data_IF_460174053418
#
_entry.id   IF_460174053418
#
_cell.length_a   1.000
_cell.length_b   1.000
_cell.length_c   1.000
_cell.angle_alpha   90.00
_cell.angle_beta   90.00
_cell.angle_gamma   90.00
#
_symmetry.space_group_name_H-M   'P 1'
#
loop_
_entity.id
_entity.type
_entity.pdbx_description
1 polymer ?
#
# COMPACT_ATOMS: atom_id res chain seq x y z
N UNK A 1 77.42 -12.03 24.07
CA UNK A 1 77.18 -12.71 25.56
C UNK A 1 75.86 -12.39 26.04
N UNK A 2 75.03 -13.53 26.75
CA UNK A 2 74.21 -13.37 27.42
C UNK A 2 74.58 -12.55 28.67
N UNK A 3 73.65 -11.75 29.09
CA UNK A 3 71.75 -11.82 29.14
C UNK A 3 71.20 -10.41 29.52
N UNK A 4 70.14 -10.18 29.24
CA UNK A 4 68.79 -10.89 30.29
C UNK A 4 67.69 -10.49 29.88
N UNK A 5 66.84 -11.12 30.50
CA UNK A 5 65.33 -10.75 30.57
C UNK A 5 64.31 -8.78 30.74
N UNK A 6 62.94 -8.54 30.59
CA UNK A 6 61.93 -9.47 31.37
C UNK A 6 60.85 -9.63 29.94
N UNK A 7 59.79 -10.34 30.25
CA UNK A 7 58.67 -10.73 30.26
C UNK A 7 57.74 -10.68 28.94
N UNK A 8 57.60 -12.07 28.63
CA UNK A 8 56.21 -12.31 28.11
C UNK A 8 55.16 -11.16 27.98
N UNK A 9 54.62 -10.87 26.77
CA UNK A 9 52.95 -10.38 26.69
C UNK A 9 52.08 -11.13 26.44
N UNK A 10 51.12 -11.36 27.23
CA UNK A 10 49.88 -12.15 27.13
C UNK A 10 48.93 -11.52 26.35
N UNK A 11 48.20 -11.91 25.22
CA UNK A 11 47.30 -11.16 24.65
C UNK A 11 46.03 -12.17 24.78
N UNK A 12 44.79 -11.08 25.62
CA UNK A 12 43.74 -12.35 26.40
C UNK A 12 42.39 -11.03 25.39
N UNK A 13 41.78 -11.44 24.44
CA UNK A 13 40.73 -11.60 23.78
C UNK A 13 39.74 -11.09 24.63
N UNK A 14 38.81 -10.08 24.97
CA UNK A 14 37.85 -9.42 25.27
C UNK A 14 37.09 -8.23 24.22
N UNK A 15 36.25 -8.55 23.63
CA UNK A 15 34.96 -7.80 23.34
C UNK A 15 34.46 -6.85 24.00
N UNK A 16 34.28 -5.79 24.26
CA UNK A 16 33.48 -4.93 25.50
C UNK A 16 31.80 -4.29 24.42
N UNK A 17 31.02 -5.00 24.42
CA UNK A 17 30.04 -4.77 24.06
C UNK A 17 29.72 -3.54 25.04
N UNK A 18 30.08 -2.44 24.15
CA UNK A 18 29.42 -1.02 24.89
C UNK A 18 27.78 -0.56 23.95
N UNK A 19 27.24 -0.95 24.50
CA UNK A 19 26.03 -0.55 24.51
C UNK A 19 26.23 1.35 24.95
N UNK A 20 25.66 1.83 23.43
CA UNK A 20 25.69 3.44 24.01
C UNK A 20 24.13 4.04 24.24
N UNK A 21 23.79 4.33 25.65
CA UNK A 21 22.61 4.49 25.83
C UNK A 21 23.00 6.29 25.36
N UNK A 22 22.11 6.28 24.21
CA UNK A 22 21.96 7.91 23.54
C UNK A 22 21.58 8.58 24.30
N UNK A 23 20.86 9.37 25.19
CA UNK A 23 20.24 9.71 25.92
C UNK A 23 19.65 11.74 25.37
N UNK A 24 19.19 11.67 24.11
CA UNK A 24 18.69 12.76 23.54
C UNK A 24 17.37 13.40 24.04
N UNK A 25 17.80 14.12 25.38
CA UNK A 25 17.01 15.43 25.53
C UNK A 25 16.41 16.77 24.49
N UNK A 26 16.16 16.47 22.89
CA UNK A 26 15.36 17.12 22.61
C UNK A 26 13.61 17.67 22.87
N UNK A 27 13.84 18.67 23.30
CA UNK A 27 12.15 18.75 23.37
C UNK A 27 11.44 19.59 22.08
N UNK A 28 10.74 18.93 22.09
CA UNK A 28 9.71 18.96 20.84
C UNK A 28 8.32 18.79 22.17
N UNK A 29 7.19 19.56 21.92
CA UNK A 29 6.15 19.58 22.42
C UNK A 29 4.94 18.92 21.76
N UNK A 30 5.37 17.64 21.35
CA UNK A 30 4.58 16.82 21.19
C UNK A 30 4.14 15.34 21.83
N UNK A 31 3.16 14.91 22.33
CA UNK A 31 2.83 13.90 22.89
C UNK A 31 4.01 12.65 22.28
N UNK A 32 4.82 11.99 22.72
CA UNK A 32 5.67 10.86 21.98
C UNK A 32 4.74 9.64 22.55
N UNK A 33 3.85 9.45 21.12
CA UNK A 33 3.02 8.36 21.69
C UNK A 33 3.84 7.27 21.19
N UNK A 34 3.53 6.31 22.00
CA UNK A 34 3.92 5.37 21.98
C UNK A 34 3.89 4.20 20.87
N UNK A 35 4.59 3.58 20.05
CA UNK A 35 4.28 3.07 18.96
C UNK A 35 3.38 1.86 18.91
N UNK A 36 2.00 1.28 18.65
CA UNK A 36 1.55 0.33 18.32
C UNK A 36 1.73 -0.68 19.55
N UNK A 37 1.02 -0.86 20.04
CA UNK A 37 1.75 -2.58 20.86
C UNK A 37 0.41 -3.53 21.08
N UNK A 38 0.35 -4.56 20.11
CA UNK A 38 -0.20 -5.75 19.68
C UNK A 38 0.24 -6.83 21.06
N UNK A 39 -0.54 -6.72 21.83
CA UNK A 39 -0.11 -7.73 23.02
C UNK A 39 -1.12 -9.53 22.82
N UNK A 40 -1.80 -9.06 22.42
CA UNK A 40 -2.87 -10.54 21.83
C UNK A 40 -3.52 -10.24 20.73
N UNK A 41 -4.15 -11.53 19.81
CA UNK A 41 -4.91 -12.07 18.75
C UNK A 41 -5.87 -13.20 19.01
N UNK A 42 -7.07 -12.82 18.92
CA UNK A 42 -8.02 -14.23 19.54
C UNK A 42 -8.95 -13.96 18.24
N UNK A 43 -9.55 -15.33 17.88
CA UNK A 43 -10.58 -15.59 16.71
C UNK A 43 -9.45 -17.05 15.90
N UNK A 44 -10.23 -16.96 14.59
CA UNK A 44 -9.84 -17.91 13.65
C UNK A 44 -9.41 -16.97 12.37
N UNK A 45 -7.83 -17.14 11.76
CA UNK A 45 -7.10 -16.68 11.18
C UNK A 45 -7.46 -17.17 9.64
N UNK A 46 -8.57 -17.69 9.44
CA UNK A 46 -8.78 -18.16 8.30
C UNK A 46 -9.27 -17.11 7.37
N UNK A 47 -9.37 -17.36 5.58
CA UNK A 47 -9.67 -16.14 4.63
C UNK A 47 -11.23 -15.69 5.25
N UNK A 48 -11.54 -14.52 4.97
CA UNK A 48 -12.21 -14.06 5.80
C UNK A 48 -13.32 -14.11 7.02
N UNK A 49 -12.01 -14.89 8.04
CA UNK A 49 -12.44 -15.30 9.18
C UNK A 49 -12.53 -13.94 10.00
N UNK A 50 -13.09 -14.11 11.55
CA UNK A 50 -13.05 -12.54 12.28
C UNK A 50 -12.06 -12.65 13.33
N UNK A 51 -10.95 -11.87 13.53
CA UNK A 51 -10.28 -11.66 14.70
C UNK A 51 -10.13 -10.26 15.62
N UNK A 52 -10.33 -10.41 16.77
CA UNK A 52 -9.79 -9.54 18.11
C UNK A 52 -8.40 -9.41 17.91
N UNK A 53 -8.49 -8.36 18.55
CA UNK A 53 -6.87 -7.80 18.27
C UNK A 53 -6.87 -6.88 19.43
N UNK A 54 -5.92 -7.12 20.49
CA UNK A 54 -6.18 -6.44 21.76
C UNK A 54 -4.67 -5.61 22.20
N UNK A 55 -4.28 -4.40 22.95
CA UNK A 55 -3.09 -3.92 22.95
C UNK A 55 -3.26 -2.50 23.56
N UNK A 56 -1.91 -2.06 22.90
CA UNK A 56 -2.31 -0.48 23.61
C UNK A 56 -1.70 0.74 22.77
N UNK A 57 -2.34 1.79 22.64
CA UNK A 57 -1.40 3.03 21.38
C UNK A 57 -1.94 2.55 20.31
N UNK A 58 -3.48 2.20 19.57
CA UNK A 58 -3.69 2.29 18.29
C UNK A 58 -4.59 3.28 17.92
N UNK A 59 -4.71 4.34 18.88
CA UNK A 59 -5.54 5.39 18.32
C UNK A 59 -6.64 5.14 18.38
N UNK A 60 -7.49 5.97 18.02
CA UNK A 60 -9.08 6.06 17.59
C UNK A 60 -9.39 6.20 16.66
N UNK A 61 -10.38 5.35 15.39
CA UNK A 61 -10.77 5.37 14.14
C UNK A 61 -12.38 5.48 13.96
N UNK A 62 -12.91 6.59 13.51
CA UNK A 62 -14.28 6.92 13.90
C UNK A 62 -15.40 5.96 13.28
N UNK A 63 -14.66 5.51 11.90
CA UNK A 63 -14.72 4.56 10.83
C UNK A 63 -13.89 4.00 10.51
N UNK A 64 -14.31 2.53 11.27
CA UNK A 64 -13.20 1.40 11.59
C UNK A 64 -13.20 1.05 10.14
N UNK A 65 -13.90 0.83 9.83
CA UNK A 65 -14.12 0.21 7.95
C UNK A 65 -13.15 1.16 7.12
N UNK A 66 -12.38 0.68 6.02
CA UNK A 66 -12.19 1.51 4.66
C UNK A 66 -13.25 1.74 4.11
N UNK A 67 -13.03 3.31 3.36
CA UNK A 67 -14.07 3.37 2.35
C UNK A 67 -14.61 2.41 1.14
N UNK A 68 -13.07 1.78 0.52
CA UNK A 68 -13.20 0.46 -0.06
C UNK A 68 -12.47 -0.45 0.43
N UNK A 69 -13.22 -1.56 0.42
CA UNK A 69 -11.96 -2.93 0.44
C UNK A 69 -12.98 -3.86 -1.02
N UNK A 70 -12.12 -3.94 -2.20
CA UNK A 70 -12.83 -4.98 -3.03
C UNK A 70 -11.41 -6.14 -3.51
N UNK A 71 -11.97 -7.30 -3.57
CA UNK A 71 -12.07 -8.11 -3.41
C UNK A 71 -12.29 -9.52 -4.76
N UNK A 72 -13.22 -8.51 -5.46
CA UNK A 72 -13.76 -8.48 -6.94
C UNK A 72 -14.92 -9.56 -6.03
N UNK A 73 -15.50 -9.77 -5.07
CA UNK A 73 -16.72 -10.41 -4.86
C UNK A 73 -17.78 -9.94 -5.24
N UNK A 74 -18.02 -8.70 -5.57
CA UNK A 74 -19.02 -7.91 -5.42
C UNK A 74 -19.87 -8.59 -6.70
N UNK A 75 -21.15 -7.84 -6.92
CA UNK A 75 -22.03 -8.40 -8.08
C UNK A 75 -21.25 -7.44 -9.09
N UNK A 76 -21.36 -5.97 -9.04
CA UNK A 76 -20.58 -5.42 -9.81
C UNK A 76 -19.78 -4.49 -9.44
N UNK A 77 -18.57 -3.80 -10.09
CA UNK A 77 -17.88 -2.66 -9.88
C UNK A 77 -18.58 -1.85 -9.12
N UNK A 78 -19.75 -1.28 -9.48
CA UNK A 78 -20.38 -0.42 -9.29
C UNK A 78 -20.74 -0.36 -7.51
N UNK A 79 -21.29 -1.53 -7.32
CA UNK A 79 -21.24 -2.00 -5.64
C UNK A 79 -20.32 -1.25 -4.84
N UNK A 80 -19.16 -0.71 -5.08
CA UNK A 80 -17.92 -0.19 -4.92
C UNK A 80 -17.22 0.89 -4.97
N UNK A 81 -17.17 1.11 -6.11
CA UNK A 81 -16.73 2.23 -7.26
C UNK A 81 -17.73 3.43 -7.74
N UNK A 82 -17.64 4.35 -7.87
CA UNK A 82 -17.93 5.39 -8.73
C UNK A 82 -17.68 5.98 -9.79
N UNK A 83 -17.37 4.64 -10.46
CA UNK A 83 -16.87 4.74 -11.90
C UNK A 83 -15.72 4.52 -12.08
N UNK A 84 -15.46 3.67 -13.48
CA UNK A 84 -14.29 2.89 -14.47
C UNK A 84 -14.03 3.45 -15.37
N UNK A 85 -13.18 3.10 -16.57
CA UNK A 85 -12.91 3.08 -17.32
C UNK A 85 -11.78 1.84 -18.36
N UNK A 86 -11.77 1.60 -19.00
CA UNK A 86 -13.13 1.81 -20.46
C UNK A 86 -14.43 1.19 -19.92
N UNK A 87 -15.52 2.14 -20.14
CA UNK A 87 -16.72 1.57 -20.07
C UNK A 87 -18.28 1.65 -21.34
N UNK A 88 -17.17 2.10 -22.45
CA UNK A 88 -17.40 1.92 -23.79
C UNK A 88 -17.65 1.65 -24.61
N UNK A 89 -16.73 0.65 -24.38
CA UNK A 89 -16.39 -0.79 -25.10
C UNK A 89 -16.53 -2.36 -24.64
N UNK A 90 -17.65 -2.71 -24.98
CA UNK A 90 -18.34 -4.05 -24.63
C UNK A 90 -16.91 -5.30 -24.85
N UNK A 91 -16.71 -6.10 -23.84
CA UNK A 91 -15.78 -7.25 -23.66
C UNK A 91 -14.45 -6.48 -23.43
N UNK A 92 -14.17 -5.53 -23.19
CA UNK A 92 -12.83 -4.77 -22.98
C UNK A 92 -13.20 -3.72 -21.70
N UNK A 93 -13.97 -3.94 -21.50
CA UNK A 93 -14.52 -2.47 -19.71
C UNK A 93 -13.92 -3.15 -18.76
N UNK A 94 -13.69 -2.01 -18.15
CA UNK A 94 -13.05 -2.68 -16.35
C UNK A 94 -14.23 -2.54 -15.91
N UNK A 95 -13.91 -4.24 -15.26
CA UNK A 95 -14.49 -5.23 -14.79
C UNK A 95 -14.29 -6.26 -13.78
N UNK A 96 -15.31 -6.86 -12.94
CA UNK A 96 -14.82 -8.22 -12.36
C UNK A 96 -14.74 -9.43 -13.33
N UNK A 97 -13.45 -10.12 -13.76
CA UNK A 97 -13.20 -11.49 -14.61
C UNK A 97 -12.98 -12.57 -13.85
N UNK A 98 -13.12 -13.14 -14.23
CA UNK A 98 -12.51 -14.42 -13.82
C UNK A 98 -11.34 -14.84 -14.35
N UNK A 99 -10.79 -15.73 -14.05
CA UNK A 99 -9.14 -16.16 -14.29
C UNK A 99 -9.30 -16.07 -16.33
N UNK A 100 -8.56 -14.82 -16.69
CA UNK A 100 -9.00 -15.19 -18.69
C UNK A 100 -7.28 -15.28 -19.26
N UNK A 101 -7.03 -15.30 -19.89
CA UNK A 101 -5.53 -14.63 -20.73
C UNK A 101 -4.06 -15.48 -20.50
N UNK A 102 -4.51 -16.63 -19.42
CA UNK A 102 -3.87 -17.32 -18.80
C UNK A 102 -3.18 -16.98 -17.36
N UNK A 103 -4.24 -15.63 -17.01
CA UNK A 103 -3.50 -14.82 -15.83
C UNK A 103 -4.42 -15.03 -14.95
N UNK A 104 -4.23 -15.60 -13.68
CA UNK A 104 -4.61 -16.06 -12.11
C UNK A 104 -4.18 -14.69 -11.42
N UNK A 105 -5.53 -14.53 -10.03
CA UNK A 105 -5.29 -13.69 -8.84
C UNK A 105 -3.87 -13.78 -8.59
N UNK A 106 -3.53 -12.55 -7.68
CA UNK A 106 -2.42 -13.15 -7.03
C UNK A 106 -2.06 -13.81 -5.66
N UNK A 107 -3.50 -14.41 -5.70
CA UNK A 107 -3.47 -15.74 -4.76
C UNK A 107 -4.49 -16.50 -4.56
N UNK A 108 -4.60 -17.56 -4.06
CA UNK A 108 -5.47 -18.16 -4.20
C UNK A 108 -7.26 -18.47 -3.22
N UNK A 109 -6.82 -17.55 -2.21
CA UNK A 109 -8.08 -16.75 -1.87
C UNK A 109 -9.56 -16.51 -2.64
N UNK A 110 -9.09 -15.77 -3.55
CA UNK A 110 -10.25 -15.33 -4.65
C UNK A 110 -10.04 -15.60 -6.22
N UNK A 111 -10.97 -15.62 -6.63
CA UNK A 111 -11.70 -16.35 -7.62
C UNK A 111 -12.45 -15.77 -8.93
N UNK A 112 -11.99 -14.41 -8.49
CA UNK A 112 -11.76 -13.07 -9.77
C UNK A 112 -11.02 -12.06 -9.72
N UNK A 113 -10.72 -11.34 -10.36
CA UNK A 113 -9.90 -9.96 -10.20
C UNK A 113 -10.87 -8.70 -10.67
N UNK A 114 -10.33 -7.12 -10.59
CA UNK A 114 -10.85 -6.66 -11.49
C UNK A 114 -9.90 -6.11 -13.01
N UNK A 115 -10.51 -6.16 -13.99
CA UNK A 115 -9.52 -6.10 -15.39
C UNK A 115 -10.07 -5.41 -16.28
N UNK A 116 -9.22 -4.48 -17.14
CA UNK A 116 -9.81 -4.47 -18.31
C UNK A 116 -9.44 -4.01 -19.79
N UNK A 117 -9.11 -3.66 -20.61
CA UNK A 117 -7.84 -3.37 -21.48
C UNK A 117 -7.97 -1.76 -22.53
N UNK A 118 -6.84 -1.78 -22.60
CA UNK A 118 -6.57 -0.29 -23.73
C UNK A 118 -6.80 -0.75 -25.09
N UNK A 119 -7.91 -1.20 -25.32
CA UNK A 119 -8.30 -1.67 -26.88
C UNK A 119 -8.79 -1.00 -27.84
N UNK A 120 -9.48 0.37 -27.58
CA UNK A 120 -9.43 1.42 -28.68
C UNK A 120 -8.95 2.91 -28.23
N UNK A 121 -8.99 3.29 -29.69
CA UNK A 121 -8.11 4.97 -29.41
C UNK A 121 -8.74 5.91 -29.86
N UNK A 122 -9.56 5.67 -29.45
CA UNK A 122 -10.97 7.00 -29.52
C UNK A 122 -11.56 7.73 -28.25
N UNK A 123 -10.77 7.16 -26.62
CA UNK A 123 -10.97 8.30 -25.67
C UNK A 123 -10.73 7.17 -24.34
N UNK A 124 -10.68 8.55 -23.61
CA UNK A 124 -10.51 8.17 -21.87
C UNK A 124 -11.26 6.88 -21.76
N UNK A 125 -12.73 6.99 -21.81
CA UNK A 125 -13.96 6.22 -21.65
C UNK A 125 -13.62 4.83 -22.35
N UNK A 126 -13.14 4.48 -23.65
CA UNK A 126 -13.01 3.71 -24.77
C UNK A 126 -11.77 2.76 -24.32
N UNK A 127 -11.04 3.71 -24.13
CA UNK A 127 -9.13 2.73 -24.24
C UNK A 127 -7.90 3.15 -23.69
N UNK A 128 -8.03 4.59 -23.47
CA UNK A 128 -6.83 5.11 -23.22
C UNK A 128 -6.73 4.84 -21.56
N UNK A 129 -7.44 5.12 -21.23
CA UNK A 129 -7.28 4.24 -19.33
C UNK A 129 -8.04 2.82 -18.96
N UNK A 130 -7.47 2.11 -18.28
CA UNK A 130 -7.84 1.06 -17.74
C UNK A 130 -7.37 1.71 -16.23
N UNK A 131 -8.54 2.18 -15.72
CA UNK A 131 -8.98 2.37 -14.16
C UNK A 131 -10.51 2.34 -13.77
N UNK A 132 -10.22 2.47 -12.34
CA UNK A 132 -11.19 2.24 -11.49
C UNK A 132 -11.36 3.23 -10.01
N UNK A 133 -12.16 3.91 -9.93
CA UNK A 133 -12.32 5.44 -8.94
C UNK A 133 -13.09 5.79 -8.36
N UNK A 134 -13.26 6.47 -6.63
CA UNK A 134 -14.06 6.48 -5.63
C UNK A 134 -13.80 8.27 -5.33
N UNK A 135 -15.04 8.86 -5.62
CA UNK A 135 -15.01 10.35 -5.46
C UNK A 135 -15.04 10.40 -3.58
N UNK A 136 -14.56 11.01 -2.76
CA UNK A 136 -14.38 11.19 -1.48
C UNK A 136 -14.80 12.53 -1.21
N UNK A 137 -15.75 13.18 -0.08
CA UNK A 137 -15.87 14.93 0.04
C UNK A 137 -14.81 15.06 0.67
N UNK A 138 -14.36 16.56 0.51
CA UNK A 138 -12.58 16.90 0.76
C UNK A 138 -13.21 17.06 2.32
N UNK A 139 -11.88 16.39 2.82
CA UNK A 139 -11.31 16.57 4.59
C UNK A 139 -10.83 17.99 4.53
N UNK A 140 -11.09 18.86 5.91
CA UNK A 140 -9.77 19.56 6.50
C UNK A 140 -9.12 19.35 6.10
N UNK A 141 -7.87 20.06 5.63
CA UNK A 141 -6.28 20.09 5.45
C UNK A 141 -5.59 20.37 6.85
N UNK A 142 -4.94 19.55 7.32
CA UNK A 142 -4.14 18.30 6.37
C UNK A 142 -5.40 17.11 6.50
N UNK A 143 -5.83 15.98 5.66
CA UNK A 143 -6.12 15.14 5.80
C UNK A 143 -5.30 13.75 4.85
N UNK A 144 -5.65 12.46 4.70
CA UNK A 144 -5.00 11.53 4.98
C UNK A 144 -5.59 10.79 3.66
N UNK A 145 -5.00 10.07 2.76
CA UNK A 145 -5.26 8.56 1.67
C UNK A 145 -4.19 7.74 1.93
N UNK A 146 -5.13 6.73 1.94
CA UNK A 146 -3.97 5.37 2.10
C UNK A 146 -4.84 4.48 0.94
N UNK A 147 -4.26 3.78 0.16
CA UNK A 147 -4.84 3.24 -0.97
C UNK A 147 -3.45 1.62 -1.02
N UNK A 148 -4.27 0.61 -1.06
CA UNK A 148 -3.32 -0.67 -1.60
C UNK A 148 -3.98 -1.61 -2.35
N UNK A 149 -2.97 -2.08 -3.42
CA UNK A 149 -4.05 -2.81 -4.49
C UNK A 149 -2.76 -3.99 -5.22
N UNK A 150 -2.83 -5.00 -5.79
CA UNK A 150 -2.65 -5.79 -6.17
C UNK A 150 -2.37 -5.32 -7.74
N UNK A 151 -1.69 -5.26 -8.93
CA UNK A 151 -1.39 -4.85 -10.24
C UNK A 151 -0.54 -6.02 -10.81
N UNK A 152 -0.86 -6.33 -12.14
CA UNK A 152 -0.03 -6.54 -13.16
C UNK A 152 -1.17 -5.62 -14.46
N UNK A 153 0.34 -6.86 -15.51
CA UNK A 153 -0.28 -6.29 -17.13
C UNK A 153 -0.19 -7.77 -18.11
N UNK A 154 -0.47 -7.61 -19.17
CA UNK A 154 -0.73 -8.64 -20.20
C UNK A 154 0.68 -8.87 -20.39
N UNK A 155 0.89 -10.52 -20.37
CA UNK A 155 1.98 -11.11 -20.65
C UNK A 155 2.36 -11.04 -22.15
N UNK A 156 1.87 -10.72 -22.81
CA UNK A 156 1.36 -10.36 -24.51
C UNK A 156 1.29 -8.98 -24.69
N UNK A 157 1.76 -7.51 -23.84
CA UNK A 157 1.76 -6.52 -23.91
C UNK A 157 2.29 -5.93 -25.32
N UNK A 158 1.48 -4.94 -26.40
CA UNK A 158 2.01 -4.62 -27.52
C UNK A 158 2.42 -3.19 -27.36
N UNK A 159 3.46 -2.96 -26.89
CA UNK A 159 4.58 -1.86 -26.81
C UNK A 159 4.42 -1.26 -27.74
N UNK A 160 4.67 0.50 -27.47
CA UNK A 160 4.19 0.88 -28.29
C UNK A 160 4.31 2.75 -28.04
N UNK A 161 4.81 3.88 -29.39
CA UNK A 161 5.32 4.97 -28.56
C UNK A 161 6.10 5.41 -27.70
N UNK A 162 6.37 6.50 -26.73
CA UNK A 162 6.42 6.28 -25.48
C UNK A 162 7.08 5.08 -24.30
N UNK A 163 5.34 4.51 -24.48
CA UNK A 163 4.96 3.22 -23.19
C UNK A 163 4.85 3.78 -21.73
N UNK A 164 4.54 5.39 -22.22
CA UNK A 164 4.50 5.72 -21.02
C UNK A 164 2.84 5.72 -20.01
N UNK A 165 2.91 4.72 -18.80
CA UNK A 165 2.18 4.13 -18.29
C UNK A 165 1.64 4.77 -16.68
N UNK A 166 0.31 4.76 -16.60
CA UNK A 166 -0.08 5.46 -15.56
C UNK A 166 -0.62 4.27 -14.37
N UNK A 167 -0.38 4.56 -13.09
CA UNK A 167 -0.58 3.24 -12.12
C UNK A 167 -1.70 3.74 -10.90
N UNK A 168 -1.64 5.23 -10.54
CA UNK A 168 -2.38 6.09 -9.83
C UNK A 168 -3.39 6.72 -9.96
N UNK A 169 -4.17 8.15 -9.58
CA UNK A 169 -5.15 9.29 -10.38
C UNK A 169 -5.30 10.00 -8.77
N UNK A 170 -4.91 10.93 -8.65
CA UNK A 170 -5.51 12.04 -7.93
C UNK A 170 -5.98 13.17 -8.59
N UNK A 171 -7.41 13.76 -8.46
CA UNK A 171 -7.86 15.39 -8.95
C UNK A 171 -8.82 15.41 -7.87
N UNK A 172 -9.58 16.87 -8.39
CA UNK A 172 -10.27 17.53 -7.77
C UNK A 172 -11.96 17.30 -8.13
N UNK A 173 -12.22 15.96 -8.39
CA UNK A 173 -13.50 15.57 -8.62
C UNK A 173 -13.66 15.74 -10.29
N UNK A 174 -14.59 15.33 -11.07
CA UNK A 174 -15.35 14.19 -10.58
C UNK A 174 -14.94 12.62 -11.49
N UNK A 175 -13.37 12.78 -11.93
CA UNK A 175 -13.09 11.73 -13.12
C UNK A 175 -11.11 11.62 -12.70
N UNK A 176 -10.69 10.50 -12.51
CA UNK A 176 -9.55 10.53 -12.71
C UNK A 176 -8.85 11.75 -13.70
N UNK A 177 -7.84 12.62 -13.39
CA UNK A 177 -7.06 13.02 -14.71
C UNK A 177 -7.68 14.29 -14.79
N UNK A 178 -8.30 14.77 -14.34
CA UNK A 178 -9.52 16.15 -14.51
C UNK A 178 -7.98 17.52 -14.83
N UNK A 179 -8.22 17.96 -15.39
CA UNK A 179 -7.37 19.20 -16.16
C UNK A 179 -7.40 20.24 -15.78
N UNK A 180 -6.62 21.08 -15.32
CA UNK A 180 -5.55 20.99 -15.00
C UNK A 180 -5.26 20.56 -13.38
N UNK A 181 -6.01 20.44 -12.90
CA UNK A 181 -6.12 19.83 -10.95
C UNK A 181 -6.15 18.67 -10.91
N UNK A 182 -5.15 17.84 -11.25
CA UNK A 182 -4.99 16.42 -11.06
C UNK A 182 -3.31 16.15 -10.55
N UNK A 183 -2.49 14.99 -10.38
CA UNK A 183 -1.45 14.31 -9.90
C UNK A 183 -1.95 13.14 -9.88
N UNK A 184 -0.71 12.32 -10.48
CA UNK A 184 -0.34 10.77 -10.82
C UNK A 184 0.72 10.21 -10.63
N UNK A 185 0.66 8.84 -10.31
CA UNK A 185 2.19 8.10 -10.14
C UNK A 185 2.07 7.25 -11.71
N UNK A 186 3.20 7.14 -11.71
CA UNK A 186 3.47 6.42 -12.88
C UNK A 186 5.13 5.60 -13.43
N UNK A 187 4.85 5.10 -14.18
CA UNK A 187 6.50 5.09 -14.71
C UNK A 187 7.12 5.48 -15.48
N UNK A 188 8.17 5.95 -15.65
CA UNK A 188 8.91 6.92 -16.12
C UNK A 188 10.25 6.56 -16.89
N UNK A 189 10.74 7.32 -18.12
CA UNK A 189 12.13 6.57 -18.35
C UNK A 189 13.16 6.13 -18.04
N UNK A 190 13.58 4.94 -18.09
CA UNK A 190 13.24 3.82 -18.91
C UNK A 190 11.83 3.65 -18.73
N UNK A 191 10.66 3.72 -19.87
CA UNK A 191 9.65 3.24 -20.03
C UNK A 191 9.58 1.85 -20.12
N UNK A 192 9.21 0.96 -19.86
CA UNK A 192 9.27 -0.51 -20.47
C UNK A 192 8.64 -0.64 -21.74
N UNK A 193 9.96 -0.66 -22.13
CA UNK A 193 9.53 -1.56 -24.11
C UNK A 193 9.34 -3.02 -23.84
N UNK A 194 9.89 -3.53 -23.19
CA UNK A 194 9.55 -4.86 -23.33
C UNK A 194 9.54 -5.73 -22.03
N UNK A 195 9.06 -7.14 -21.96
CA UNK A 195 8.59 -7.44 -21.08
C UNK A 195 9.64 -8.18 -19.98
N UNK A 196 11.25 -7.78 -20.49
CA UNK A 196 12.01 -7.79 -19.80
C UNK A 196 13.22 -6.39 -19.20
N UNK A 197 12.46 -5.35 -19.44
CA UNK A 197 13.01 -3.84 -19.77
C UNK A 197 12.67 -3.55 -17.83
N UNK A 198 13.79 -2.87 -17.16
CA UNK A 198 13.61 -2.00 -16.42
C UNK A 198 12.20 -0.95 -16.06
N UNK A 199 11.78 -0.32 -15.10
CA UNK A 199 10.71 0.75 -15.15
C UNK A 199 11.51 1.40 -13.81
N UNK A 200 10.77 2.47 -13.51
CA UNK A 200 11.41 3.63 -12.35
C UNK A 200 9.88 4.23 -12.10
N UNK A 201 9.90 4.51 -11.19
CA UNK A 201 8.95 5.24 -10.19
C UNK A 201 8.68 6.66 -10.41
N UNK A 202 7.77 7.11 -11.02
CA UNK A 202 7.46 8.55 -10.97
C UNK A 202 5.83 9.14 -10.62
N UNK A 203 6.70 10.67 -9.73
CA UNK A 203 4.88 11.15 -9.00
C UNK A 203 5.51 12.31 -10.02
N UNK A 204 4.34 12.93 -10.39
CA UNK A 204 4.45 14.09 -11.24
C UNK A 204 2.79 14.87 -11.35
N UNK A 205 2.15 16.43 -11.80
CA UNK A 205 1.00 16.74 -12.00
C UNK A 205 1.09 17.49 -13.38
N UNK A 206 -0.15 17.78 -13.66
CA UNK A 206 -0.74 18.75 -14.52
C UNK A 206 -1.04 19.87 -14.12
N UNK A 207 -0.64 20.71 -12.92
CA UNK A 207 -1.30 21.34 -12.69
C UNK A 207 -0.42 22.08 -11.24
N UNK A 208 0.74 22.30 -11.39
CA UNK A 208 1.52 22.88 -10.34
C UNK A 208 1.40 22.64 -8.94
N UNK A 209 0.85 21.59 -8.42
CA UNK A 209 -0.02 20.95 -7.06
C UNK A 209 1.37 20.87 -6.35
N UNK A 210 2.24 19.76 -6.93
CA UNK A 210 3.28 19.19 -6.58
C UNK A 210 4.15 20.18 -6.99
N UNK A 211 5.75 19.94 -6.29
CA UNK A 211 6.59 20.67 -6.77
C UNK A 211 7.91 20.01 -7.08
N UNK A 212 8.79 20.12 -7.91
CA UNK A 212 9.99 19.99 -8.87
C UNK A 212 11.35 21.02 -8.87
N UNK A 213 11.97 20.23 -8.38
CA UNK A 213 12.03 19.23 -7.03
C UNK A 213 11.36 19.33 -6.09
N UNK A 214 11.05 18.14 -5.03
CA UNK A 214 10.68 17.97 -4.16
C UNK A 214 11.10 18.72 -2.77
N UNK A 215 10.81 19.15 -1.30
CA UNK A 215 11.07 19.60 -0.36
C UNK A 215 12.28 19.28 0.09
N UNK A 216 12.32 17.59 -0.04
CA UNK A 216 13.55 16.81 -0.36
C UNK A 216 14.34 16.98 -0.82
N UNK A 217 14.67 17.62 -2.18
CA UNK A 217 15.37 17.52 -3.33
C UNK A 217 15.38 16.53 -4.26
N UNK A 218 14.24 15.84 -3.99
CA UNK A 218 13.99 14.58 -5.27
C UNK A 218 13.44 15.15 -6.16
N UNK A 219 14.13 14.75 -7.65
CA UNK A 219 13.25 15.54 -8.67
C UNK A 219 12.01 14.23 -9.28
N UNK A 220 11.77 14.53 -10.42
CA UNK A 220 10.77 13.55 -10.98
C UNK A 220 11.07 11.74 -10.69
N UNK A 221 12.24 11.09 -10.22
CA UNK A 221 12.73 10.39 -10.99
C UNK A 221 13.11 9.51 -9.58
N UNK A 222 12.05 8.43 -9.20
CA UNK A 222 12.36 6.90 -8.19
C UNK A 222 13.31 6.30 -8.20
N UNK A 223 13.01 5.46 -7.18
CA UNK A 223 13.65 3.55 -7.27
C UNK A 223 12.73 3.78 -8.28
N UNK A 224 13.32 1.94 -8.80
CA UNK A 224 12.91 1.44 -9.65
C UNK A 224 11.92 0.68 -9.68
N UNK A 225 11.08 0.32 -10.27
CA UNK A 225 9.49 -0.35 -9.98
C UNK A 225 9.87 -1.81 -10.83
N UNK A 226 8.56 -2.55 -10.35
CA UNK A 226 8.58 -3.95 -10.94
C UNK A 226 7.96 -3.09 -12.48
N UNK A 227 8.37 -3.70 -13.82
CA UNK A 227 8.00 -3.80 -14.63
C UNK A 227 6.56 -4.84 -14.57
N UNK A 228 5.11 -4.29 -15.00
CA UNK A 228 3.79 -4.75 -14.93
C UNK A 228 4.01 -5.89 -15.73
N UNK A 229 4.64 -5.76 -16.96
CA UNK A 229 4.74 -7.05 -17.82
C UNK A 229 5.31 -7.51 -17.87
N UNK A 230 6.03 -8.09 -16.91
CA UNK A 230 7.45 -8.82 -16.85
C UNK A 230 6.99 -10.63 -15.87
N UNK A 231 5.20 -10.52 -16.10
CA UNK A 231 5.14 -11.90 -15.86
C UNK A 231 4.73 -11.94 -14.31
N UNK A 232 4.39 -11.11 -13.69
CA UNK A 232 4.38 -11.03 -12.62
C UNK A 232 3.75 -9.90 -11.37
N UNK A 233 2.65 -10.41 -10.75
CA UNK A 233 1.68 -9.34 -9.79
C UNK A 233 3.15 -8.15 -8.64
N UNK A 234 2.73 -7.22 -8.81
CA UNK A 234 3.13 -6.71 -7.69
C UNK A 234 2.59 -5.76 -6.62
N UNK A 235 2.89 -5.73 -5.43
CA UNK A 235 1.48 -4.89 -4.14
C UNK A 235 2.25 -3.79 -4.06
N UNK A 236 1.13 -2.72 -4.88
CA UNK A 236 1.24 -1.37 -4.28
C UNK A 236 0.61 -0.37 -3.27
N UNK A 237 1.18 0.02 -2.49
CA UNK A 237 0.76 0.95 -1.21
C UNK A 237 0.78 2.07 -1.47
N UNK A 238 0.04 3.24 -1.54
CA UNK A 238 -0.06 4.86 -1.61
C UNK A 238 -0.24 5.04 -0.17
N UNK A 239 0.51 5.81 0.71
CA UNK A 239 0.46 6.77 1.93
C UNK A 239 0.58 8.09 1.65
N UNK A 240 -0.38 9.07 1.58
CA UNK A 240 -0.47 10.70 1.10
C UNK A 240 -0.79 11.45 2.52
N UNK A 241 -0.31 12.66 2.54
CA UNK A 241 -0.31 13.43 3.28
C UNK A 241 -0.93 14.92 2.37
N UNK A 242 -2.34 14.87 2.36
CA UNK A 242 -2.87 15.79 1.58
C UNK A 242 -3.30 17.53 2.04
N UNK A 243 -2.38 18.53 1.67
CA UNK A 243 -2.38 20.12 2.09
C UNK A 243 -2.13 20.70 1.51
N UNK A 244 -3.16 22.04 1.74
CA UNK A 244 -2.34 22.97 0.57
C UNK A 244 -1.39 24.11 0.59
N UNK A 245 -0.82 23.56 2.10
CA UNK A 245 0.65 23.82 2.52
C UNK A 245 2.18 23.14 1.31
N UNK A 246 3.01 23.32 1.99
CA UNK A 246 4.39 22.39 1.58
C UNK A 246 4.68 21.45 2.20
N UNK A 247 3.81 20.96 3.59
CA UNK A 247 4.10 20.08 4.43
C UNK A 247 3.17 18.77 4.25
N UNK A 248 3.25 18.61 2.78
CA UNK A 248 2.72 17.56 2.81
C UNK A 248 3.53 16.17 2.00
N UNK A 249 3.19 15.12 2.20
CA UNK A 249 3.87 14.03 1.30
C UNK A 249 2.95 12.83 0.62
N UNK A 250 3.72 12.51 -0.58
CA UNK A 250 3.12 11.07 -0.73
C UNK A 250 4.24 10.11 -1.22
N UNK A 251 4.44 8.32 -0.11
CA UNK A 251 5.06 7.66 -0.04
C UNK A 251 4.41 6.78 -1.09
N UNK A 252 4.96 5.79 -1.52
CA UNK A 252 5.04 4.41 -2.57
C UNK A 252 5.39 3.12 -1.88
N UNK A 253 5.01 2.21 -1.78
CA UNK A 253 5.65 1.23 -1.62
C UNK A 253 5.30 -0.09 -2.77
N UNK A 254 6.41 -0.68 -3.47
CA UNK A 254 6.20 -1.80 -3.99
C UNK A 254 6.94 -3.19 -3.61
N UNK A 255 5.91 -4.13 -3.17
CA UNK A 255 6.30 -5.36 -2.30
C UNK A 255 6.69 -4.76 -1.15
N UNK A 256 6.31 -3.72 -0.48
CA UNK A 256 6.56 -3.47 1.08
C UNK A 256 7.89 -2.87 1.01
N UNK A 257 8.73 -2.19 -0.31
CA UNK A 257 9.77 -1.51 -0.28
C UNK A 257 9.32 -0.17 -0.48
N UNK A 258 10.40 0.68 0.26
CA UNK A 258 9.69 2.42 -0.45
C UNK A 258 10.41 2.82 -1.55
N UNK A 259 9.58 2.91 -2.47
CA UNK A 259 9.88 3.21 -3.96
C UNK A 259 10.07 5.04 -3.98
N UNK A 260 8.87 5.34 -3.33
CA UNK A 260 8.64 6.98 -3.64
C UNK A 260 8.85 7.59 -2.04
N UNK A 261 9.41 8.70 -1.94
CA UNK A 261 8.68 9.68 -0.82
C UNK A 261 9.34 11.15 -0.60
N UNK A 262 8.30 11.38 -1.53
CA UNK A 262 7.75 12.83 -1.91
C UNK A 262 7.55 13.38 -1.08
N UNK A 263 7.49 14.44 -0.45
CA UNK A 263 7.40 15.60 0.42
C UNK A 263 6.81 17.18 -0.59
N UNK A 264 6.16 18.20 0.29
CA UNK A 264 5.95 18.85 -0.79
C UNK A 264 4.47 19.31 -0.55
N UNK A 265 3.96 20.53 -1.52
CA UNK A 265 2.32 20.67 -1.59
C UNK A 265 1.82 19.21 -2.41
N UNK A 266 0.50 18.89 -1.77
CA UNK A 266 -0.11 17.86 -2.33
C UNK A 266 -1.70 17.79 -3.06
N UNK A 267 -2.40 19.00 -2.41
CA UNK A 267 -3.57 19.66 -2.69
C UNK A 267 -3.67 21.04 -2.81
N UNK A 268 -3.55 21.88 -3.95
CA UNK A 268 -4.19 23.24 -3.98
C UNK A 268 -4.88 23.37 -4.99
N UNK A 269 -6.17 22.29 -5.25
CA UNK A 269 -7.37 22.21 -5.98
C UNK A 269 -8.39 23.05 -5.57
N UNK A 270 -9.05 23.13 -6.22
CA UNK A 270 -10.66 24.15 -6.08
C UNK A 270 -11.32 22.88 -5.83
N UNK A 271 -13.01 23.26 -5.46
CA UNK A 271 -14.07 21.93 -5.47
C UNK A 271 -14.01 21.67 -3.87
N UNK A 272 -15.07 20.62 -3.96
CA UNK A 272 -15.62 20.36 -2.61
C UNK A 272 -15.52 18.59 -2.30
N UNK A 273 -15.22 17.92 -3.38
CA UNK A 273 -14.78 16.60 -3.27
C UNK A 273 -13.39 16.73 -4.41
N UNK A 274 -12.69 14.83 -3.80
CA UNK A 274 -11.37 14.00 -4.93
C UNK A 274 -11.81 12.80 -5.49
N UNK A 275 -11.10 13.00 -6.71
CA UNK A 275 -11.08 11.48 -7.03
C UNK A 275 -9.99 10.82 -6.72
N UNK A 276 -9.92 9.35 -5.84
CA UNK A 276 -9.18 8.27 -5.69
C UNK A 276 -9.36 7.48 -7.14
N UNK A 277 -8.40 7.43 -7.75
CA UNK A 277 -8.27 6.64 -9.32
C UNK A 277 -6.80 5.22 -9.11
N UNK A 278 -7.36 4.32 -9.02
CA UNK A 278 -6.20 2.81 -9.37
C UNK A 278 -6.23 2.53 -10.66
N UNK A 279 -4.87 2.08 -11.21
CA UNK A 279 -5.23 1.81 -12.61
C UNK A 279 -4.56 3.37 -13.34
N UNK A 280 -4.88 3.34 -14.67
CA UNK A 280 -4.39 4.63 -15.14
C UNK A 280 -4.50 4.86 -16.57
N UNK A 281 -4.05 5.58 -17.57
CA UNK A 281 -3.84 5.96 -18.64
C UNK A 281 -2.78 5.12 -19.16
N UNK A 282 -2.50 4.61 -20.31
CA UNK A 282 -1.38 4.00 -21.12
C UNK A 282 -0.99 4.79 -22.72
N UNK A 283 0.18 4.39 -23.28
CA UNK A 283 0.21 5.37 -24.57
C UNK A 283 -0.25 4.31 -25.36
N UNK A 284 -0.04 2.86 -25.42
CA UNK A 284 -0.04 1.77 -25.89
C UNK A 284 -1.57 1.39 -25.90
N UNK A 285 -2.35 2.30 -26.44
CA UNK A 285 -3.92 1.86 -26.55
C UNK A 285 -4.23 1.64 -28.11
N UNK A 286 -5.28 1.49 -28.01
CA UNK A 286 -5.67 0.45 -29.86
C UNK A 286 -5.24 -1.06 -30.02
N UNK A 287 -5.00 -1.64 -28.67
CA UNK A 287 -4.50 -3.33 -29.03
C UNK A 287 -5.20 -3.75 -28.09
N UNK A 288 -6.06 -4.86 -28.60
CA UNK A 288 -7.42 -5.59 -27.77
C UNK A 288 -6.31 -6.48 -27.17
N UNK A 289 -5.00 -6.68 -26.75
CA UNK A 289 -3.97 -7.89 -25.64
C UNK A 289 -3.49 -6.65 -24.47
N UNK A 290 -3.90 -5.61 -24.50
CA UNK A 290 -3.35 -4.69 -23.44
C UNK A 290 -4.27 -4.45 -22.49
N UNK A 291 -4.35 -5.46 -21.87
CA UNK A 291 -5.23 -5.95 -20.29
C UNK A 291 -4.43 -5.45 -19.12
N UNK A 292 -4.96 -4.70 -18.29
CA UNK A 292 -4.50 -4.82 -16.86
C UNK A 292 -5.44 -5.02 -15.91
N UNK A 293 -4.49 -5.67 -14.99
CA UNK A 293 -5.00 -6.60 -14.04
C UNK A 293 -5.07 -6.27 -12.34
N UNK A 294 -6.01 -6.18 -11.66
CA UNK A 294 -5.92 -5.53 -10.37
C UNK A 294 -6.99 -6.41 -9.29
N UNK A 295 -6.01 -6.95 -8.00
CA UNK A 295 -6.77 -7.32 -7.06
C UNK A 295 -6.76 -6.86 -5.87
N UNK A 296 -7.94 -7.21 -5.36
CA UNK A 296 -7.50 -6.45 -3.69
C UNK A 296 -7.22 -5.53 -3.30
N UNK A 297 -8.32 -4.87 -3.84
CA UNK A 297 -8.13 -2.94 -3.89
C UNK A 297 -8.49 -2.38 -2.07
N UNK A 298 -7.78 -1.45 -1.80
CA UNK A 298 -8.18 -0.81 -0.51
C UNK A 298 -8.03 0.61 -0.65
N UNK A 299 -8.88 1.22 -0.05
CA UNK A 299 -9.16 2.76 0.11
C UNK A 299 -9.77 2.69 1.59
N UNK A 300 -8.75 4.29 2.05
CA UNK A 300 -9.40 4.43 3.24
C UNK A 300 -8.62 6.18 3.82
N UNK A 301 -9.32 6.76 4.41
CA UNK A 301 -9.02 8.34 4.10
C UNK A 301 -8.01 8.55 5.79
N UNK A 302 -7.84 7.24 6.41
CA UNK A 302 -6.72 7.44 7.67
C UNK A 302 -5.35 6.84 7.12
N UNK A 303 -4.40 6.67 7.78
CA UNK A 303 -3.10 5.96 7.71
C UNK A 303 -3.31 4.52 9.06
N UNK A 304 -4.37 4.40 9.90
CA UNK A 304 -5.24 3.35 10.52
C UNK A 304 -5.28 2.25 9.89
N UNK A 305 -4.45 1.60 10.20
CA UNK A 305 -4.40 -0.19 9.01
C UNK A 305 -4.36 -1.10 10.37
N UNK A 306 -4.61 -2.10 10.39
CA UNK A 306 -4.26 -3.51 10.83
C UNK A 306 -3.44 -3.95 9.55
N UNK A 307 -2.44 -4.80 9.28
CA UNK A 307 -1.96 -5.91 8.65
C UNK A 307 -1.41 -6.83 9.02
N UNK A 308 -1.36 -8.11 8.28
CA UNK A 308 -0.54 -9.29 8.27
C UNK A 308 0.30 -8.98 6.88
N UNK A 309 2.21 -9.35 8.30
CA UNK A 309 3.78 -9.33 7.50
C UNK A 309 4.02 -10.85 7.72
N UNK A 310 4.70 -10.66 6.02
CA UNK A 310 5.68 -12.17 6.61
C UNK A 310 6.94 -11.64 7.37
N UNK A 311 6.89 -10.03 7.88
CA UNK A 311 8.21 -9.89 8.69
C UNK A 311 7.77 -9.49 10.05
N UNK A 312 8.11 -9.34 10.34
CA UNK A 312 7.99 -8.91 12.58
C UNK A 312 7.92 -7.31 12.27
N UNK A 313 8.83 -6.92 11.40
CA UNK A 313 9.23 -5.33 11.39
C UNK A 313 8.37 -5.00 9.36
N UNK A 314 7.35 -4.09 10.19
CA UNK A 314 6.99 -3.69 8.38
C UNK A 314 7.65 -3.40 7.32
N UNK A 315 8.45 -2.69 7.54
CA UNK A 315 9.84 -1.75 6.54
C UNK A 315 10.61 -3.04 6.10
N UNK A 316 11.11 -4.22 6.68
CA UNK A 316 11.50 -4.73 6.29
C UNK A 316 10.64 -6.25 5.69
N UNK A 317 9.43 -6.41 5.42
CA UNK A 317 7.98 -7.01 5.06
C UNK A 317 8.16 -7.05 3.32
N UNK A 318 7.64 -8.07 3.28
CA UNK A 318 7.50 -8.13 1.39
C UNK A 318 6.73 -8.60 0.72
N UNK A 319 5.55 -9.47 1.39
CA UNK A 319 4.10 -9.70 1.74
C UNK A 319 3.13 -9.15 2.94
N UNK A 320 2.47 -7.92 2.32
CA UNK A 320 2.07 -7.37 3.37
C UNK A 320 0.18 -7.10 2.84
N UNK A 321 -0.27 -7.95 3.81
CA UNK A 321 -2.27 -8.27 3.66
C UNK A 321 -3.09 -7.10 4.23
N UNK A 322 -3.64 -6.16 3.76
CA UNK A 322 -4.80 -5.64 4.53
C UNK A 322 -5.83 -6.28 4.92
N UNK A 323 -5.83 -6.08 6.74
CA UNK A 323 -7.21 -6.39 7.38
C UNK A 323 -7.96 -5.53 7.44
N UNK A 324 -9.43 -6.25 7.26
CA UNK A 324 -10.68 -4.99 7.25
C UNK A 324 -11.60 -4.61 8.43
N UNK A 325 -10.84 -3.68 9.54
CA UNK A 325 -11.46 -3.35 10.24
C UNK A 325 -13.16 -3.09 10.34
N UNK A 326 -13.62 -3.39 11.48
CA UNK A 326 -15.19 -3.33 11.49
C UNK A 326 -15.39 -2.76 12.94
N UNK A 327 -14.72 -2.77 14.06
CA UNK A 327 -14.44 -1.94 15.34
C UNK A 327 -13.23 -1.67 15.71
N UNK A 328 -12.81 -0.19 15.86
CA UNK A 328 -11.37 0.44 16.21
C UNK A 328 -11.71 1.19 17.90
N UNK A 329 -10.52 0.55 18.66
CA UNK A 329 -10.04 1.86 19.59
C UNK A 329 -9.03 1.35 20.10
N UNK A 330 -8.69 2.33 21.02
CA UNK A 330 -7.01 2.40 21.45
C UNK A 330 -6.18 1.18 22.01
N UNK A 331 -7.40 0.02 22.65
CA UNK A 331 -6.72 -1.19 23.40
C UNK A 331 -7.34 -2.24 22.25
N UNK A 332 -8.40 -2.29 21.06
CA UNK A 332 -8.32 -3.04 20.82
C UNK A 332 -9.41 -3.08 19.28
N UNK A 333 -8.91 -3.68 18.22
CA UNK A 333 -9.91 -3.87 17.10
C UNK A 333 -10.03 -4.75 16.82
N UNK A 334 -11.18 -5.25 15.86
CA UNK A 334 -11.89 -6.60 15.32
C UNK A 334 -11.59 -6.28 14.13
N UNK A 335 -11.15 -7.13 13.11
CA UNK A 335 -11.07 -6.90 11.76
C UNK A 335 -11.58 -8.63 11.03
N UNK A 336 -11.79 -7.95 9.90
CA UNK A 336 -12.18 -9.50 8.72
C UNK A 336 -11.03 -9.74 8.70
N UNK A 337 -10.67 -10.89 8.08
CA UNK A 337 -9.01 -11.60 8.29
C UNK A 337 -9.12 -11.34 6.10
N UNK A 338 -7.89 -10.86 6.00
CA UNK A 338 -7.65 -11.30 4.56
C UNK A 338 -6.45 -11.94 4.52
N UNK A 339 -6.36 -13.20 4.52
CA UNK A 339 -5.14 -14.04 4.31
C UNK A 339 -3.89 -13.21 3.16
N UNK A 340 -4.85 -12.91 1.80
CA UNK A 340 -4.00 -13.09 0.79
C UNK A 340 -2.84 -13.71 0.23
N UNK A 341 -1.49 -13.77 -0.15
CA UNK A 341 -0.52 -14.74 -0.53
C UNK A 341 -0.45 -15.75 0.78
N UNK A 342 -0.75 -15.32 2.10
CA UNK A 342 -0.44 -16.30 3.20
C UNK A 342 -1.37 -17.54 2.70
N UNK A 343 -0.37 -19.02 2.82
CA UNK A 343 -0.81 -20.27 2.86
C UNK A 343 -0.89 -20.45 4.08
N UNK A 344 -2.18 -21.62 4.54
CA UNK A 344 -2.62 -22.23 5.27
C UNK A 344 -1.15 -22.96 6.21
N UNK A 345 -0.84 -22.50 7.54
CA UNK A 345 0.08 -22.90 8.18
C UNK A 345 1.39 -21.97 8.15
N UNK A 346 1.40 -20.83 7.52
CA UNK A 346 2.12 -20.12 7.28
C UNK A 346 2.10 -18.88 8.71
N UNK A 347 3.66 -18.76 9.24
CA UNK A 347 4.21 -17.68 9.75
C UNK A 347 3.50 -16.11 9.25
N UNK A 348 2.62 -15.59 9.91
CA UNK A 348 2.50 -14.12 9.52
C UNK A 348 2.26 -13.33 10.63
N UNK A 349 2.93 -11.85 10.68
CA UNK A 349 2.55 -11.06 11.74
C UNK A 349 1.74 -9.96 11.85
N UNK A 350 1.32 -9.63 12.87
CA UNK A 350 -0.14 -8.58 13.15
C UNK A 350 0.70 -7.45 13.74
N UNK A 351 0.56 -6.52 13.08
CA UNK A 351 1.02 -5.12 12.55
C UNK A 351 0.07 -4.39 12.96
N UNK A 352 -0.45 -3.22 13.74
CA UNK A 352 -1.15 -2.08 13.64
C UNK A 352 -0.11 -0.93 13.35
N UNK A 353 -1.03 -0.39 12.62
CA UNK A 353 -0.75 1.05 12.21
C UNK A 353 -1.42 2.33 13.16
N UNK A 354 -0.73 2.85 13.59
CA UNK A 354 -1.72 4.35 14.00
C UNK A 354 -2.35 5.43 13.22
N UNK A 355 -2.89 6.50 13.63
CA UNK A 355 -3.62 7.73 12.89
C UNK A 355 -2.15 8.82 12.41
N UNK A 356 -1.08 8.35 13.08
CA UNK A 356 0.23 9.00 12.57
C UNK A 356 1.33 8.59 11.27
N UNK A 357 0.32 7.33 11.13
CA UNK A 357 1.16 5.95 9.82
C UNK A 357 2.48 5.54 10.81
N UNK A 358 2.59 5.36 12.35
CA UNK A 358 3.34 4.86 12.86
C UNK A 358 3.08 3.34 13.05
N UNK A 359 3.91 2.26 12.34
CA UNK A 359 3.49 1.00 12.98
C UNK A 359 3.99 0.01 14.07
N UNK A 360 3.41 -0.65 14.79
CA UNK A 360 4.05 -1.64 15.92
C UNK A 360 5.37 -1.60 15.35
N UNK A 361 6.28 -1.78 16.57
CA UNK A 361 8.02 -1.73 16.51
C UNK A 361 8.06 -2.80 15.87
N UNK A 362 7.49 -4.39 16.57
CA UNK A 362 7.47 -5.70 16.55
C UNK A 362 5.79 -6.28 16.07
N UNK A 363 5.65 -6.65 15.21
CA UNK A 363 4.47 -7.49 15.18
C UNK A 363 4.41 -9.24 15.63
N UNK A 364 3.08 -9.24 16.05
CA UNK A 364 2.73 -10.25 17.13
C UNK A 364 2.98 -11.30 15.88
N UNK A 365 3.58 -12.97 16.04
CA UNK A 365 3.58 -13.97 15.47
C UNK A 365 2.24 -14.51 15.25
N UNK A 366 1.77 -15.07 14.26
CA UNK A 366 0.30 -15.85 14.42
C UNK A 366 0.17 -16.94 13.35
N UNK A 367 -0.22 -17.82 13.08
CA UNK A 367 -0.15 -18.82 11.73
C UNK A 367 -1.87 -18.51 11.58
N UNK A 368 -1.26 -18.20 9.95
CA UNK A 368 -2.89 -18.43 8.64
C UNK A 368 -3.10 -19.77 8.86
N UNK A 369 -4.66 -19.35 8.53
CA UNK A 369 -5.39 -20.97 8.76
C UNK A 369 -5.93 -21.22 10.29
N UNK A 370 -4.96 -21.30 10.98
CA UNK A 370 -5.19 -21.66 12.59
C UNK A 370 -5.95 -20.85 13.48
N UNK A 371 -6.35 -21.69 14.27
CA UNK A 371 -7.15 -21.12 15.56
C UNK A 371 -6.27 -20.30 16.43
N UNK A 372 -6.57 -19.14 17.12
CA UNK A 372 -6.04 -18.69 17.82
C UNK A 372 -6.60 -18.15 19.26
N UNK A 373 -6.17 -19.82 20.35
CA UNK A 373 -6.92 -19.75 21.55
C UNK A 373 -6.76 -18.67 22.34
N UNK A 374 -8.10 -17.90 23.07
CA UNK A 374 -7.78 -17.08 23.28
C UNK A 374 -7.17 -17.55 24.92
N UNK A 375 -6.15 -16.79 25.68
CA UNK A 375 -5.74 -16.66 26.72
C UNK A 375 -6.67 -17.00 27.77
N UNK A 376 -6.44 -18.28 29.01
CA UNK A 376 -7.26 -18.54 29.67
C UNK A 376 -7.10 -17.15 30.32
N UNK A 377 -8.25 -16.97 31.44
CA UNK A 377 -8.36 -15.84 32.23
C UNK A 377 -7.20 -15.94 33.10
N UNK A 378 -6.58 -14.77 33.75
CA UNK A 378 -5.51 -14.57 34.57
C UNK A 378 -6.10 -15.74 35.82
N UNK A 379 -5.06 -17.15 36.29
CA UNK A 379 -5.32 -17.77 37.21
C UNK A 379 -5.67 -16.47 38.46
N UNK A 380 -6.79 -16.61 39.25
CA UNK A 380 -6.87 -15.91 40.18
C UNK A 380 -5.68 -16.28 41.39
N UNK A 381 -4.97 -15.04 41.80
CA UNK A 381 -4.38 -15.03 42.79
C UNK A 381 -4.80 -15.57 43.95
N UNK A 382 -4.60 -16.66 44.76
CA UNK A 382 -5.66 -17.26 45.64
C UNK A 382 -4.01 -16.71 46.87
N UNK A 383 -4.37 -15.51 47.62
CA UNK A 383 -3.58 -15.00 48.72
C UNK A 383 -3.83 -16.09 49.52
N UNK A 384 -3.30 -17.25 50.24
CA UNK A 384 -3.47 -17.75 51.04
C UNK A 384 -2.12 -17.13 52.27
#
# INVERSE_FOLDING_TARGET
MQSDMPQRVWISFRVALRALIGLGLIAGTGAALSAPIVRQVSGTLTHKGTITISGIGFGSKTNAAPVVWDDATASTLSAKWDGAWPNQLPGYNTGYYSPMRGINPPHSHDARYIAGAHAASTGAYSGYNVIFFKNIPLQPFPFYIYASWYQRADDKWTFSGDNNLKTFAYSNCCSPYEMPNNWYAAYGPPHPGSTTDGAQWVINDDGSSMQNPDTNAHSFWWNPAVNPMAGKWSKVEIAARLTNQTDGYVKVWENGQQVVNYAGATDKYPGTQRTIGIGGYARAQGFSGNWRYFDDAYVDTTLSRVVLADKPVLSQATIIENQIPSAWSDGSITATVNLGQFAQGQTAFVIVVDSSGTASAVGLAVTAGGTIATPNPPSSISVH
#
